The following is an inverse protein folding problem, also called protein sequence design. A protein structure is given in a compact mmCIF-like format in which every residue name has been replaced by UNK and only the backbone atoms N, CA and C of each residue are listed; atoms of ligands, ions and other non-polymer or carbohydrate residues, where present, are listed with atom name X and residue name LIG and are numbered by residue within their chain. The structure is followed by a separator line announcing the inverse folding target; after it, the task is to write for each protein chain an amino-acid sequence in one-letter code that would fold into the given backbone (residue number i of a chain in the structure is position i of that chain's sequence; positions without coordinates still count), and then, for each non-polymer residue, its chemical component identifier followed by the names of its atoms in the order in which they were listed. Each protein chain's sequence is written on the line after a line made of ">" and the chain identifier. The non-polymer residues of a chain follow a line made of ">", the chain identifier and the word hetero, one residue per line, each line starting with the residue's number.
data_IF_289692514316
#
_entry.id   IF_289692514316
#
_cell.length_a   1.000
_cell.length_b   1.000
_cell.length_c   1.000
_cell.angle_alpha   90.00
_cell.angle_beta   90.00
_cell.angle_gamma   90.00
#
_symmetry.space_group_name_H-M   'P 1'
#
loop_
_entity.id
_entity.type
_entity.pdbx_description
1 polymer ?
#
# COMPACT_ATOMS: atom_id res chain seq x y z
N UNK A 1 11.26 24.42 -14.26
CA UNK A 1 12.43 23.76 -14.66
C UNK A 1 11.89 22.54 -14.31
N UNK A 2 11.79 21.35 -15.16
CA UNK A 2 11.32 20.24 -15.00
C UNK A 2 12.76 19.35 -14.81
N UNK A 3 13.30 19.38 -13.62
CA UNK A 3 14.21 18.57 -13.55
C UNK A 3 13.98 17.24 -13.99
N UNK A 4 15.06 16.47 -14.79
CA UNK A 4 14.08 15.32 -15.27
C UNK A 4 14.66 14.15 -14.16
N UNK A 5 13.14 13.69 -13.86
CA UNK A 5 13.12 12.80 -12.95
C UNK A 5 13.15 11.45 -13.23
N UNK A 6 13.79 10.88 -11.85
CA UNK A 6 14.69 9.68 -12.26
C UNK A 6 13.60 8.19 -12.78
N UNK A 7 13.01 8.07 -13.81
CA UNK A 7 12.22 7.29 -14.24
C UNK A 7 11.68 5.96 -13.54
N UNK A 8 12.70 5.37 -12.88
CA UNK A 8 12.32 4.64 -11.89
C UNK A 8 12.13 4.64 -10.69
N UNK A 9 12.39 5.97 -10.11
CA UNK A 9 11.51 6.32 -8.96
C UNK A 9 10.05 7.12 -9.72
N UNK A 10 10.13 7.34 -10.43
CA UNK A 10 8.48 7.72 -10.96
C UNK A 10 7.35 7.05 -11.39
N UNK A 11 7.83 5.55 -11.82
CA UNK A 11 7.73 3.97 -12.13
C UNK A 11 6.98 3.93 -10.27
N UNK A 12 8.03 3.49 -9.91
CA UNK A 12 7.61 3.19 -8.38
C UNK A 12 6.64 3.85 -7.54
N UNK A 13 6.57 5.09 -7.65
CA UNK A 13 5.30 6.05 -7.13
C UNK A 13 4.14 6.07 -7.76
N UNK A 14 4.23 6.00 -9.37
CA UNK A 14 3.23 5.41 -9.58
C UNK A 14 2.15 4.22 -9.16
N UNK A 15 3.19 2.56 -9.14
CA UNK A 15 2.92 1.47 -8.55
C UNK A 15 2.13 2.19 -7.41
N UNK A 16 2.65 2.46 -6.05
CA UNK A 16 2.57 2.86 -4.70
C UNK A 16 1.09 3.87 -4.78
N UNK A 17 0.81 4.67 -5.92
CA UNK A 17 -0.60 5.75 -5.90
C UNK A 17 -1.41 4.35 -6.86
N UNK A 18 -1.54 3.68 -7.41
CA UNK A 18 -2.49 2.49 -7.51
C UNK A 18 -2.87 1.75 -6.76
N UNK A 19 -1.80 1.10 -6.23
CA UNK A 19 -1.68 0.31 -4.62
C UNK A 19 -2.68 0.77 -3.47
N UNK A 20 -2.61 2.19 -3.52
CA UNK A 20 -2.73 3.08 -2.49
C UNK A 20 -4.46 3.60 -2.99
N UNK A 21 -4.76 4.01 -3.93
CA UNK A 21 -5.87 4.43 -4.39
C UNK A 21 -5.65 6.02 -4.19
N UNK A 22 -4.68 6.65 -4.46
CA UNK A 22 -4.29 7.69 -4.12
C UNK A 22 -3.34 8.79 -5.37
N UNK A 23 -3.87 9.77 -5.72
CA UNK A 23 -2.42 10.59 -6.31
C UNK A 23 -1.37 10.35 -6.58
N UNK A 24 -0.95 10.49 -7.87
CA UNK A 24 1.25 10.48 -7.70
C UNK A 24 1.43 11.14 -7.11
N UNK A 25 0.97 12.53 -7.14
CA UNK A 25 1.83 13.85 -6.13
C UNK A 25 1.83 13.53 -4.58
N UNK A 26 0.74 12.72 -4.54
CA UNK A 26 0.59 12.52 -2.72
C UNK A 26 1.40 10.66 -2.31
N UNK A 27 1.34 9.79 -3.38
CA UNK A 27 2.43 9.01 -3.44
C UNK A 27 3.59 9.50 -3.02
N UNK A 28 4.24 10.73 -4.39
CA UNK A 28 5.72 11.02 -3.70
C UNK A 28 5.83 11.46 -2.58
N UNK A 29 4.84 12.55 -1.93
CA UNK A 29 4.99 13.52 -0.93
C UNK A 29 5.36 12.11 0.40
N UNK A 30 4.47 10.56 0.25
CA UNK A 30 4.39 10.19 1.28
C UNK A 30 6.03 9.21 1.52
N UNK A 31 6.52 9.08 0.05
CA UNK A 31 7.87 8.36 -0.06
C UNK A 31 8.85 9.46 0.12
N UNK A 32 9.24 10.98 -0.32
CA UNK A 32 9.62 11.78 0.47
C UNK A 32 9.61 12.15 2.17
N UNK A 33 8.71 12.01 2.79
CA UNK A 33 8.48 11.96 3.83
C UNK A 33 9.23 10.68 4.87
N UNK A 34 9.12 9.77 4.38
CA UNK A 34 9.23 8.78 4.93
C UNK A 34 11.07 8.75 4.52
N UNK A 35 11.26 8.51 3.45
CA UNK A 35 12.72 8.66 3.59
C UNK A 35 13.70 9.92 4.44
N UNK A 36 12.81 11.06 4.40
CA UNK A 36 13.18 12.02 5.38
C UNK A 36 12.88 11.83 6.99
N UNK A 37 12.07 11.04 7.35
CA UNK A 37 12.02 10.03 9.18
C UNK A 37 13.10 9.55 8.89
N UNK A 38 13.79 8.51 7.73
CA UNK A 38 14.70 7.96 7.95
C UNK A 38 15.91 8.59 8.00
N UNK A 39 16.37 10.05 7.64
CA UNK A 39 17.33 10.63 7.22
C UNK A 39 18.16 10.63 6.09
N UNK A 40 17.31 10.20 5.13
CA UNK A 40 17.73 9.77 3.66
C UNK A 40 16.92 10.41 3.09
N UNK A 41 17.71 11.94 2.61
CA UNK A 41 17.15 13.08 1.73
C UNK A 41 17.41 12.45 -0.04
N UNK A 42 18.45 11.74 -0.60
CA UNK A 42 19.07 11.76 -1.57
C UNK A 42 17.61 10.17 -2.11
N UNK A 43 18.07 10.50 -3.54
CA UNK A 43 17.24 9.77 -4.74
C UNK A 43 17.22 8.35 -4.54
N UNK A 44 18.77 7.65 -4.06
CA UNK A 44 18.61 6.49 -3.58
C UNK A 44 17.70 5.72 -3.00
N UNK A 45 18.24 6.74 -1.58
CA UNK A 45 17.08 6.08 -0.12
C UNK A 45 15.39 6.28 -0.68
N UNK A 46 15.10 7.31 -1.24
CA UNK A 46 13.85 7.84 -1.90
C UNK A 46 13.31 5.85 -2.35
N UNK A 47 14.44 5.85 -3.98
CA UNK A 47 13.58 4.87 -4.49
C UNK A 47 13.60 3.53 -3.61
N UNK A 48 14.71 3.12 -2.26
CA UNK A 48 15.14 1.96 -1.54
C UNK A 48 13.32 2.29 -0.48
N UNK A 49 12.66 3.66 -0.22
CA UNK A 49 11.78 3.59 0.30
C UNK A 49 10.59 3.38 -0.11
N UNK A 50 10.40 3.79 -1.13
CA UNK A 50 9.17 3.13 -2.10
C UNK A 50 9.01 1.91 -2.98
N UNK A 51 10.22 1.16 -2.70
CA UNK A 51 10.44 -0.23 -3.31
C UNK A 51 9.93 -0.99 -1.65
N UNK A 52 10.66 -0.79 -0.60
CA UNK A 52 10.30 -1.42 0.78
C UNK A 52 8.89 -0.89 1.37
N UNK A 53 8.50 0.47 1.02
CA UNK A 53 6.49 0.56 0.68
C UNK A 53 5.65 -0.54 0.16
N UNK A 54 6.19 -0.78 -1.65
CA UNK A 54 5.47 -1.92 -2.43
C UNK A 54 5.06 -3.11 -1.70
N UNK A 55 6.36 -3.37 -1.04
CA UNK A 55 6.80 -5.15 -0.53
C UNK A 55 5.64 -5.34 0.74
N UNK A 56 5.69 -3.98 1.86
CA UNK A 56 4.85 -4.01 3.04
C UNK A 56 3.56 -4.02 2.36
N UNK A 57 2.95 -3.12 1.05
CA UNK A 57 1.17 -3.49 0.61
C UNK A 57 0.76 -4.58 -0.03
N UNK A 58 2.50 -5.77 -0.95
CA UNK A 58 1.89 -6.90 -1.12
C UNK A 58 1.85 -7.80 -0.52
N UNK A 59 2.86 -7.96 0.78
CA UNK A 59 2.69 -8.58 1.90
C UNK A 59 1.31 -8.46 2.60
N UNK A 60 0.50 -7.33 3.05
CA UNK A 60 -0.91 -6.77 3.56
C UNK A 60 -1.75 -7.67 2.94
N UNK A 61 -1.80 -7.44 1.39
CA UNK A 61 -2.93 -8.01 0.73
C UNK A 61 -2.80 -9.61 0.80
N UNK A 62 -1.78 -10.33 0.59
CA UNK A 62 -1.62 -11.85 1.14
C UNK A 62 -2.78 -11.82 2.55
N UNK A 63 -2.02 -11.13 3.49
CA UNK A 63 -2.86 -11.72 4.75
C UNK A 63 -3.40 -11.39 4.94
N UNK A 64 -4.32 -10.04 4.40
CA UNK A 64 -6.13 -9.82 4.51
C UNK A 64 -7.08 -10.59 3.77
N UNK A 65 -6.77 -10.73 2.72
CA UNK A 65 -7.58 -12.00 1.83
C UNK A 65 -7.47 -13.42 2.72
N UNK A 66 -6.68 -13.84 3.48
CA UNK A 66 -6.47 -14.89 4.30
C UNK A 66 -7.35 -15.22 5.18
N UNK A 67 -7.40 -13.33 6.19
CA UNK A 67 -8.15 -13.13 7.12
C UNK A 67 -9.81 -13.18 7.13
N UNK A 68 -9.97 -12.65 5.80
CA UNK A 68 -11.42 -12.46 5.29
C UNK A 68 -11.78 -13.47 4.93
N UNK A 69 -11.39 -14.30 4.19
CA UNK A 69 -11.73 -15.84 3.60
C UNK A 69 -12.42 -16.52 5.15
N UNK A 70 -11.15 -15.97 5.98
CA UNK A 70 -11.58 -16.62 7.61
C UNK A 70 -12.71 -16.38 8.46
N UNK A 71 -13.14 -15.09 8.15
CA UNK A 71 -14.65 -14.57 8.58
C UNK A 71 -15.44 -14.91 8.20
N UNK A 72 -15.46 -14.86 6.92
CA UNK A 72 -16.55 -15.75 6.25
C UNK A 72 -16.70 -16.74 6.11
N UNK A 73 -15.78 -17.65 6.24
CA UNK A 73 -16.24 -19.30 6.71
C UNK A 73 -17.19 -19.55 7.79
N UNK A 74 -16.53 -18.80 8.79
CA UNK A 74 -17.02 -18.43 9.97
C UNK A 74 -18.46 -17.82 10.18
N UNK A 75 -18.65 -17.34 9.27
CA UNK A 75 -19.88 -16.39 8.83
C UNK A 75 -21.13 -17.04 8.66
N UNK A 76 -20.52 -18.59 7.71
CA UNK A 76 -22.09 -19.53 6.80
C UNK A 76 -22.69 -20.31 8.63
N UNK A 77 -23.07 -20.51 9.70
CA UNK A 77 -22.80 -21.24 10.22
C UNK A 77 -23.52 -20.61 11.48
N UNK A 78 -24.17 -19.29 11.58
CA UNK A 78 -24.90 -18.23 12.71
C UNK A 78 -26.13 -18.26 12.06
N UNK A 79 -26.80 -19.39 11.93
CA UNK A 79 -28.39 -19.45 11.30
C UNK A 79 -29.13 -19.58 12.11
N UNK A 80 -29.23 -17.99 12.95
CA UNK A 80 -30.66 -18.30 13.97
C UNK A 80 -31.34 -17.22 13.10
N UNK A 81 -32.34 -17.91 11.97
CA UNK A 81 -33.52 -17.77 11.93
C UNK A 81 -34.32 -17.57 13.10
N UNK A 82 -34.55 -16.67 13.96
CA UNK A 82 -35.57 -16.41 14.47
C UNK A 82 -36.95 -16.99 14.03
N UNK A 83 -37.69 -18.13 13.90
CA UNK A 83 -38.92 -18.35 13.91
C UNK A 83 -39.91 -17.31 14.69
N UNK A 84 -40.66 -16.48 14.43
CA UNK A 84 -41.58 -16.34 15.21
C UNK A 84 -42.70 -17.09 15.06
N UNK A 85 -43.41 -17.36 16.21
CA UNK A 85 -44.85 -18.64 16.04
C UNK A 85 -46.03 -17.24 15.86
#
# INVERSE_FOLDING_TARGET
>A
MAAIQDPTFVKLCAQLASRLSISLASARRRVDQAAAQEGGRDLAARIAMAESMLASLNQEKGDNAQQLDSLLQNSEGDGNFILED
#
